data_IF_830190153407
#
_entry.id   IF_830190153407
#
_cell.length_a   1.000
_cell.length_b   1.000
_cell.length_c   1.000
_cell.angle_alpha   90.00
_cell.angle_beta   90.00
_cell.angle_gamma   90.00
#
_symmetry.space_group_name_H-M   'P 1'
#
loop_
_entity.id
_entity.type
_entity.pdbx_description
1 polymer ?
#
# COMPACT_ATOMS: atom_id res chain seq x y z
N UNK A 1 2.17 23.17 -3.15
CA UNK A 1 3.13 22.53 -4.14
C UNK A 1 4.52 22.66 -2.85
N UNK A 2 5.25 21.97 -2.76
CA UNK A 2 6.67 22.22 -1.92
C UNK A 2 7.76 21.85 -3.55
N UNK A 3 8.21 22.71 -3.90
CA UNK A 3 9.39 22.54 -4.94
C UNK A 3 10.53 21.84 -4.83
N UNK A 4 10.87 20.75 -5.00
CA UNK A 4 11.52 19.83 -4.27
C UNK A 4 13.19 20.75 -4.30
N UNK A 5 13.77 20.43 -2.95
CA UNK A 5 14.82 21.04 -2.59
C UNK A 5 15.72 21.63 -3.80
N UNK A 6 15.91 22.31 -3.95
CA UNK A 6 16.85 22.99 -4.73
C UNK A 6 18.66 22.68 -4.47
N UNK A 7 19.26 21.08 -4.81
CA UNK A 7 20.54 20.30 -4.37
C UNK A 7 20.05 19.01 -4.13
N UNK A 8 18.79 18.48 -4.49
CA UNK A 8 18.86 16.97 -4.28
C UNK A 8 19.67 16.18 -5.37
N UNK A 9 20.51 15.92 -5.48
CA UNK A 9 21.30 15.27 -6.56
C UNK A 9 20.42 13.82 -6.81
N UNK A 10 19.89 13.67 -8.33
CA UNK A 10 19.07 12.91 -8.05
C UNK A 10 19.19 11.39 -7.94
N UNK A 11 18.64 10.99 -6.73
CA UNK A 11 18.92 9.60 -6.25
C UNK A 11 19.14 8.15 -7.13
N UNK A 12 20.34 7.99 -7.40
CA UNK A 12 20.59 7.12 -8.34
C UNK A 12 19.74 5.96 -8.21
N UNK A 13 18.32 6.01 -8.37
CA UNK A 13 17.43 5.23 -8.27
C UNK A 13 17.42 4.34 -9.79
N UNK A 14 17.15 2.98 -9.73
CA UNK A 14 17.10 1.51 -10.65
C UNK A 14 16.04 0.65 -10.06
N UNK A 15 15.31 0.96 -9.51
CA UNK A 15 14.07 0.24 -8.70
C UNK A 15 13.14 1.22 -7.98
N UNK A 16 11.75 0.94 -8.49
CA UNK A 16 10.78 1.21 -7.35
C UNK A 16 10.33 0.71 -6.75
N UNK A 17 9.42 0.22 -5.33
CA UNK A 17 9.00 -0.48 -5.04
C UNK A 17 7.56 0.13 -4.22
N UNK A 18 6.41 -0.52 -3.98
CA UNK A 18 5.17 0.26 -3.87
C UNK A 18 4.16 -0.65 -2.77
N UNK A 19 3.52 0.16 -1.81
CA UNK A 19 2.65 -0.55 -1.43
C UNK A 19 1.69 -0.92 -2.24
N UNK A 20 0.19 -1.76 -1.87
CA UNK A 20 -0.39 -1.79 -2.66
C UNK A 20 -2.03 -0.96 -2.54
N UNK A 21 -2.44 -1.65 -1.22
CA UNK A 21 -3.91 -0.78 -0.94
C UNK A 21 -3.29 0.54 0.04
N UNK A 22 -4.36 1.63 -1.27
CA UNK A 22 -3.83 3.07 -0.84
C UNK A 22 -2.79 3.57 -1.40
N UNK A 23 -2.16 3.16 -2.09
CA UNK A 23 -0.85 3.05 -2.82
C UNK A 23 -1.18 3.12 -4.61
N UNK A 24 -1.04 1.96 -5.24
CA UNK A 24 -1.51 1.77 -6.20
C UNK A 24 -2.98 1.40 -6.68
N UNK A 25 -3.26 0.20 -5.56
CA UNK A 25 -4.97 0.26 -5.89
C UNK A 25 -5.82 0.94 -4.51
N UNK A 26 -7.15 1.57 -5.27
CA UNK A 26 -7.87 2.37 -4.11
C UNK A 26 -8.88 0.47 -3.88
N UNK A 27 -8.30 0.22 -2.61
CA UNK A 27 -9.22 -0.87 -2.70
C UNK A 27 -10.03 -0.89 -1.70
N UNK A 28 -10.25 0.36 -0.79
CA UNK A 28 -11.36 0.72 0.62
C UNK A 28 -12.51 0.09 0.06
N UNK A 29 -13.02 0.54 -1.27
CA UNK A 29 -14.39 0.49 -1.36
C UNK A 29 -14.87 -1.08 -0.92
N UNK A 30 -13.88 -1.77 -1.58
CA UNK A 30 -15.02 -3.52 -1.22
C UNK A 30 -14.43 -4.12 0.38
N UNK A 31 -13.19 -3.02 0.84
CA UNK A 31 -13.23 -3.40 2.22
C UNK A 31 -14.19 -3.18 3.00
N UNK A 32 -14.57 -2.07 3.01
CA UNK A 32 -15.69 -1.20 3.29
C UNK A 32 -16.94 -2.27 3.13
N UNK A 33 -16.84 -2.28 2.13
CA UNK A 33 -18.36 -3.41 1.88
C UNK A 33 -18.34 -4.68 2.80
N UNK A 34 -17.33 -5.11 2.89
CA UNK A 34 -16.89 -6.73 3.45
C UNK A 34 -17.24 -6.11 5.14
N UNK A 35 -16.64 -5.51 5.76
CA UNK A 35 -17.42 -4.65 6.48
C UNK A 35 -18.03 -4.72 6.87
N UNK A 36 -19.20 -4.02 6.26
CA UNK A 36 -20.62 -3.69 6.19
C UNK A 36 -21.76 -5.01 5.94
N UNK A 37 -21.09 -5.88 5.69
CA UNK A 37 -22.01 -7.43 5.25
C UNK A 37 -21.29 -7.96 6.86
N UNK A 38 -20.65 -8.14 7.28
CA UNK A 38 -20.07 -8.45 8.62
C UNK A 38 -20.81 -7.28 9.98
N UNK A 39 -20.86 -7.12 9.47
CA UNK A 39 -22.28 -5.48 10.25
C UNK A 39 -23.49 -6.04 10.30
N UNK A 40 -24.16 -6.36 8.88
CA UNK A 40 -25.31 -6.90 8.68
C UNK A 40 -25.70 -8.18 8.90
N UNK A 41 -24.48 -9.30 8.79
CA UNK A 41 -24.93 -10.40 9.45
C UNK A 41 -25.35 -10.17 10.63
N UNK A 42 -25.16 -9.00 11.94
CA UNK A 42 -25.21 -9.07 13.02
C UNK A 42 -26.95 -8.48 13.39
N UNK A 43 -27.16 -7.71 12.66
CA UNK A 43 -27.88 -6.46 12.29
C UNK A 43 -27.89 -5.09 13.01
N UNK A 44 -26.66 -5.10 12.60
CA UNK A 44 -25.99 -3.58 12.33
C UNK A 44 -26.29 -2.58 11.28
N UNK A 45 -26.71 -1.64 11.81
CA UNK A 45 -26.53 -0.77 10.51
C UNK A 45 -24.89 -0.38 9.69
N UNK A 46 -25.06 -0.07 8.27
CA UNK A 46 -23.69 -0.18 7.69
C UNK A 46 -22.97 1.22 8.32
N UNK A 47 -21.80 1.19 8.39
CA UNK A 47 -21.00 2.67 8.44
C UNK A 47 -20.86 3.30 7.16
N UNK A 48 -21.10 4.83 6.85
CA UNK A 48 -20.63 5.63 5.90
C UNK A 48 -19.35 5.25 5.43
N UNK A 49 -18.52 5.30 4.43
CA UNK A 49 -17.61 4.75 3.50
C UNK A 49 -16.60 5.90 4.19
N UNK A 50 -16.41 7.30 4.33
CA UNK A 50 -15.73 8.17 4.99
C UNK A 50 -15.43 7.86 6.07
N UNK A 51 -16.13 7.26 6.89
CA UNK A 51 -15.77 6.70 8.22
C UNK A 51 -14.47 5.73 8.08
N UNK A 52 -14.84 4.64 6.72
CA UNK A 52 -14.14 3.29 7.01
C UNK A 52 -13.08 3.21 6.22
N UNK A 53 -12.65 4.03 5.32
CA UNK A 53 -11.71 4.53 4.28
C UNK A 53 -10.31 4.62 5.28
N UNK A 54 -10.27 5.11 6.28
CA UNK A 54 -8.89 5.76 6.49
C UNK A 54 -8.59 4.51 7.22
N UNK A 55 -9.27 3.41 7.55
CA UNK A 55 -8.90 2.25 8.18
C UNK A 55 -8.54 1.23 7.53
N UNK A 56 -8.69 1.67 5.93
CA UNK A 56 -8.62 0.50 5.41
C UNK A 56 -6.92 0.01 4.54
N UNK A 57 -5.97 1.09 5.54
CA UNK A 57 -4.37 0.91 4.99
C UNK A 57 -4.42 -0.48 6.55
N UNK A 58 -4.71 -0.20 7.19
CA UNK A 58 -4.59 -1.25 8.55
C UNK A 58 -5.29 -2.25 8.06
N UNK A 59 -5.97 -2.74 7.56
CA UNK A 59 -6.70 -4.17 6.78
C UNK A 59 -7.91 -4.36 8.29
N UNK A 60 -8.05 -5.64 8.04
CA UNK A 60 -8.75 -6.20 8.76
C UNK A 60 -8.72 -5.92 10.27
N UNK A 61 -7.29 -5.31 10.79
CA UNK A 61 -7.50 -5.17 12.02
C UNK A 61 -8.16 -3.35 12.28
N UNK A 62 -7.85 -2.24 11.27
CA UNK A 62 -7.86 -1.38 11.40
C UNK A 62 -9.51 -1.25 11.33
N UNK A 63 -10.34 -1.78 10.50
CA UNK A 63 -11.45 -1.93 9.90
C UNK A 63 -12.56 -2.49 11.07
N UNK A 64 -11.95 -3.70 11.27
CA UNK A 64 -12.87 -4.30 12.50
C UNK A 64 -13.06 -3.62 14.07
N UNK A 65 -11.73 -3.12 13.66
CA UNK A 65 -11.59 -1.64 15.10
C UNK A 65 -12.74 -0.70 14.85
N UNK A 66 -12.82 -0.07 14.15
CA UNK A 66 -13.95 0.83 13.46
C UNK A 66 -14.78 0.27 13.47
N UNK A 67 -15.17 -0.88 13.00
CA UNK A 67 -16.74 -1.63 12.75
C UNK A 67 -17.57 -1.43 14.39
N UNK A 68 -16.77 -2.26 15.03
CA UNK A 68 -16.93 -3.07 16.43
C UNK A 68 -16.27 -2.26 17.72
N UNK A 69 -15.15 -1.61 17.63
CA UNK A 69 -14.75 -1.48 18.94
C UNK A 69 -14.01 -2.16 19.43
N UNK A 70 -13.79 -3.48 18.44
CA UNK A 70 -12.69 -4.47 19.08
C UNK A 70 -11.35 -4.33 18.79
N UNK A 71 -10.17 -4.99 19.34
CA UNK A 71 -8.82 -4.89 19.07
C UNK A 71 -8.15 -6.00 18.90
N UNK A 72 -7.32 -6.57 18.38
CA UNK A 72 -6.73 -7.93 18.48
C UNK A 72 -6.35 -8.12 19.94
N UNK A 73 -6.60 -9.70 20.61
CA UNK A 73 -6.20 -10.09 21.53
C UNK A 73 -7.73 -10.07 22.45
N UNK A 74 -8.84 -8.93 22.00
CA UNK A 74 -10.53 -9.24 22.60
C UNK A 74 -10.94 -10.41 22.08
N UNK A 75 -11.67 -10.93 22.84
CA UNK A 75 -12.27 -12.42 22.26
C UNK A 75 -12.93 -12.53 21.43
N UNK A 76 -14.02 -11.21 20.87
CA UNK A 76 -14.70 -11.46 19.71
C UNK A 76 -13.95 -11.06 18.57
N UNK A 77 -12.79 -10.54 18.91
CA UNK A 77 -11.59 -10.15 17.74
C UNK A 77 -11.61 -11.51 16.10
N UNK A 78 -11.40 -12.59 16.88
CA UNK A 78 -10.74 -13.61 15.70
C UNK A 78 -11.83 -14.07 14.72
N UNK A 79 -13.20 -14.00 15.79
CA UNK A 79 -14.37 -14.55 14.62
C UNK A 79 -14.62 -13.35 13.62
N UNK A 80 -15.02 -12.04 14.27
CA UNK A 80 -15.01 -10.84 13.44
C UNK A 80 -13.97 -10.40 12.22
N UNK A 81 -12.79 -10.62 12.50
CA UNK A 81 -12.02 -10.74 11.32
C UNK A 81 -11.83 -11.80 10.47
N UNK A 82 -12.30 -13.28 10.96
CA UNK A 82 -12.25 -14.14 10.25
C UNK A 82 -13.12 -14.47 9.02
N UNK A 83 -14.69 -13.38 9.60
CA UNK A 83 -15.90 -13.45 8.73
C UNK A 83 -15.78 -12.29 7.92
N UNK A 84 -14.83 -11.10 8.07
CA UNK A 84 -14.29 -10.26 7.51
C UNK A 84 -14.16 -10.33 6.50
N UNK A 85 -12.92 -11.17 6.60
CA UNK A 85 -12.34 -11.61 5.44
C UNK A 85 -12.69 -12.77 4.19
N UNK A 86 -13.90 -13.18 4.97
CA UNK A 86 -14.56 -14.33 4.02
C UNK A 86 -15.48 -13.77 3.11
N UNK A 87 -16.42 -12.58 3.58
CA UNK A 87 -16.46 -11.51 2.80
C UNK A 87 -15.59 -10.39 2.22
N UNK A 88 -14.63 -10.20 2.08
CA UNK A 88 -13.44 -9.68 1.51
C UNK A 88 -13.09 -10.74 -0.16
N UNK A 89 -12.94 -11.65 0.95
CA UNK A 89 -12.52 -13.01 -0.41
C UNK A 89 -13.71 -13.02 -1.51
N UNK A 90 -15.22 -13.22 -1.21
CA UNK A 90 -15.79 -13.49 -1.90
C UNK A 90 -16.23 -12.74 -2.75
N UNK A 91 -15.97 -11.28 -2.48
CA UNK A 91 -15.91 -9.94 -3.46
C UNK A 91 -14.93 -8.98 -3.43
N UNK A 92 -13.71 -9.89 -3.74
CA UNK A 92 -12.33 -8.98 -3.29
C UNK A 92 -11.95 -7.74 -4.53
N UNK A 93 -12.70 -7.55 -5.75
CA UNK A 93 -12.23 -6.54 -6.82
C UNK A 93 -13.69 -6.78 -7.34
N UNK A 94 -14.84 -5.59 -7.22
CA UNK A 94 -15.47 -5.00 -7.40
C UNK A 94 -15.99 -4.11 -7.66
N UNK A 95 -15.55 -3.21 -6.50
CA UNK A 95 -15.60 -2.14 -6.81
C UNK A 95 -14.24 -1.18 -6.92
N UNK A 96 -13.07 -2.25 -6.54
CA UNK A 96 -11.65 -1.72 -6.62
C UNK A 96 -10.64 -1.05 -7.86
N UNK A 97 -9.73 -0.19 -7.67
CA UNK A 97 -9.85 0.26 -8.98
C UNK A 97 -8.01 0.61 -9.02
N UNK A 98 -7.24 0.73 -9.57
CA UNK A 98 -6.20 1.42 -10.00
C UNK A 98 -6.54 3.05 -8.81
N UNK A 99 -5.39 3.92 -8.64
CA UNK A 99 -5.69 4.92 -8.65
C UNK A 99 -5.24 5.57 -10.15
N UNK A 100 -5.90 6.81 -10.02
CA UNK A 100 -5.73 7.64 -11.30
C UNK A 100 -3.89 7.71 -11.64
N UNK A 101 -3.72 7.85 -12.56
CA UNK A 101 -1.95 7.82 -13.36
C UNK A 101 -1.74 6.55 -12.82
N UNK A 102 -1.94 5.79 -12.29
CA UNK A 102 -1.05 4.69 -11.65
C UNK A 102 -0.43 4.05 -13.06
N UNK A 103 -1.46 3.43 -14.01
CA UNK A 103 -0.78 3.06 -14.80
C UNK A 103 -0.05 3.61 -16.20
N UNK A 104 -0.10 4.97 -16.17
CA UNK A 104 0.72 5.75 -17.21
C UNK A 104 2.08 5.38 -16.57
N UNK A 105 2.19 5.85 -14.62
CA UNK A 105 3.42 6.02 -14.23
C UNK A 105 4.00 4.53 -14.25
N UNK A 106 2.98 3.53 -13.87
CA UNK A 106 4.01 1.73 -14.24
C UNK A 106 4.95 1.89 -15.37
N UNK A 107 4.24 2.37 -16.81
CA UNK A 107 4.60 2.07 -17.98
C UNK A 107 5.78 3.31 -18.61
N UNK A 108 5.54 4.76 -17.63
CA UNK A 108 6.77 5.43 -17.83
C UNK A 108 8.13 4.99 -17.12
N UNK A 109 7.55 4.47 -15.69
CA UNK A 109 9.06 3.42 -14.58
C UNK A 109 9.64 2.69 -15.69
N UNK A 110 8.71 1.85 -16.61
CA UNK A 110 9.59 0.96 -17.58
C UNK A 110 9.90 1.93 -18.20
N UNK A 111 9.27 2.48 -19.35
CA UNK A 111 10.15 3.48 -20.68
C UNK A 111 11.50 4.47 -19.96
N UNK A 112 11.69 4.22 -18.56
CA UNK A 112 12.65 4.37 -17.98
C UNK A 112 14.07 3.91 -17.85
N UNK A 113 13.57 2.56 -18.23
CA UNK A 113 14.43 1.13 -17.72
C UNK A 113 14.67 0.71 -16.36
N UNK A 114 13.73 1.21 -15.62
CA UNK A 114 13.94 1.33 -13.87
C UNK A 114 12.50 -0.73 -13.93
N UNK A 115 13.12 -0.90 -12.65
CA UNK A 115 12.57 -2.40 -12.51
C UNK A 115 11.71 -1.64 -11.85
N UNK A 116 10.63 -2.18 -11.11
CA UNK A 116 9.11 -1.72 -10.22
C UNK A 116 8.47 -3.47 -9.49
N UNK A 117 8.46 -3.43 -8.10
CA UNK A 117 7.50 -3.87 -7.82
C UNK A 117 6.83 -3.67 -6.99
N UNK A 118 5.60 -4.56 -6.22
CA UNK A 118 5.26 -4.54 -4.90
C UNK A 118 5.23 -5.19 -3.39
N UNK A 119 5.29 -4.45 -2.97
CA UNK A 119 5.51 -5.09 -1.12
C UNK A 119 4.17 -4.60 -0.45
N UNK A 120 3.62 -5.50 0.51
CA UNK A 120 2.41 -5.36 0.99
C UNK A 120 2.48 -6.09 2.07
N UNK A 121 1.31 -5.40 3.08
CA UNK A 121 1.14 -6.63 4.29
C UNK A 121 -0.46 -7.49 3.76
N UNK A 122 -0.61 -7.28 2.21
CA UNK A 122 -1.71 -8.18 2.62
C UNK A 122 -1.47 -9.45 1.65
N UNK A 123 -1.94 -10.63 2.59
CA UNK A 123 -1.79 -11.61 2.70
C UNK A 123 -1.51 -12.65 0.93
N UNK A 124 -0.93 -13.24 0.47
CA UNK A 124 -0.82 -13.61 -1.04
C UNK A 124 -2.52 -14.28 -1.50
N UNK A 125 -2.93 -15.06 -0.47
CA UNK A 125 -4.58 -15.34 -0.83
C UNK A 125 -5.43 -14.25 -1.45
N UNK A 126 -5.34 -13.16 -1.15
CA UNK A 126 -5.69 -11.99 -1.51
C UNK A 126 -5.50 -11.04 -2.47
N UNK A 127 -4.01 -11.01 -2.52
CA UNK A 127 -3.04 -10.02 -3.61
C UNK A 127 -3.01 -10.99 -4.92
N UNK A 128 -2.47 -12.29 -5.45
CA UNK A 128 -2.70 -12.74 -6.22
C UNK A 128 -3.88 -12.43 -7.13
N UNK A 129 -4.92 -12.99 -6.34
CA UNK A 129 -6.29 -12.94 -7.22
C UNK A 129 -6.83 -11.55 -7.43
N UNK A 130 -6.55 -10.50 -6.93
CA UNK A 130 -6.52 -9.43 -7.20
C UNK A 130 -5.39 -8.31 -7.73
N UNK A 131 -4.24 -8.62 -8.50
CA UNK A 131 -3.40 -8.28 -9.13
C UNK A 131 -4.08 -8.82 -10.64
N UNK A 132 -4.16 -10.24 -10.86
CA UNK A 132 -4.85 -10.77 -11.77
C UNK A 132 -5.67 -10.10 -11.89
N UNK A 133 -7.07 -9.16 -11.60
CA UNK A 133 -8.20 -8.60 -11.94
C UNK A 133 -7.50 -6.95 -12.41
N UNK A 134 -6.38 -6.30 -12.24
CA UNK A 134 -6.09 -5.40 -12.03
C UNK A 134 -4.64 -5.29 -13.00
N UNK A 135 -4.76 -5.46 -14.42
CA UNK A 135 -3.62 -6.34 -15.44
C UNK A 135 -2.30 -5.67 -15.32
N UNK A 136 -2.85 -3.65 -15.41
CA UNK A 136 -1.42 -3.33 -14.77
C UNK A 136 -0.32 -3.95 -14.19
N UNK A 137 -0.66 -4.29 -13.08
CA UNK A 137 -0.47 -4.33 -12.00
C UNK A 137 0.65 -6.07 -12.13
N UNK A 138 0.43 -6.77 -13.27
CA UNK A 138 0.69 -7.87 -13.22
C UNK A 138 1.96 -7.95 -14.18
N UNK A 139 2.95 -7.07 -14.71
CA UNK A 139 3.89 -6.84 -14.97
C UNK A 139 4.92 -6.65 -13.87
N UNK A 140 4.76 -6.42 -12.54
CA UNK A 140 5.51 -6.10 -11.02
C UNK A 140 6.88 -6.74 -11.35
N UNK A 141 7.78 -6.68 -11.64
CA UNK A 141 8.70 -7.77 -11.22
C UNK A 141 9.02 -8.48 -10.11
N UNK A 142 8.55 -7.99 -8.97
CA UNK A 142 8.29 -8.95 -7.98
C UNK A 142 7.29 -8.58 -7.14
N UNK A 143 6.82 -9.18 -6.41
CA UNK A 143 5.16 -9.26 -5.56
C UNK A 143 5.52 -10.03 -4.06
N UNK A 144 5.87 -9.12 -3.39
CA UNK A 144 5.94 -9.77 -1.70
C UNK A 144 4.49 -9.10 -1.06
N UNK A 145 4.25 -10.15 -0.80
CA UNK A 145 2.71 -10.68 0.10
C UNK A 145 3.07 -10.23 1.83
N UNK A 146 2.06 -10.45 2.21
CA UNK A 146 2.40 -9.81 4.40
C UNK A 146 2.62 -11.16 4.67
N UNK A 147 2.74 -12.57 4.03
CA UNK A 147 3.07 -13.63 4.28
C UNK A 147 4.37 -15.15 3.43
N UNK A 148 4.67 -13.61 2.65
CA UNK A 148 5.95 -13.44 1.70
C UNK A 148 7.01 -14.02 2.56
N UNK A 149 7.32 -13.40 3.61
CA UNK A 149 8.75 -13.12 4.64
C UNK A 149 8.09 -13.12 6.10
N UNK A 150 9.14 -13.73 7.57
CA UNK A 150 8.86 -14.02 8.57
C UNK A 150 8.30 -12.86 8.93
N UNK A 151 8.32 -11.46 8.28
CA UNK A 151 8.16 -10.34 9.25
C UNK A 151 7.65 -9.61 8.29
N UNK A 152 6.39 -8.84 8.56
CA UNK A 152 5.71 -7.62 7.81
C UNK A 152 6.03 -6.57 8.08
N UNK A 153 5.99 -5.48 7.07
CA UNK A 153 5.99 -4.15 7.49
C UNK A 153 5.60 -3.78 8.64
N UNK A 154 6.28 -2.70 9.72
CA UNK A 154 7.43 -1.90 9.45
C UNK A 154 8.78 -2.49 9.17
N UNK A 155 8.74 -4.17 9.56
CA UNK A 155 10.16 -4.81 9.50
C UNK A 155 10.59 -4.26 8.44
N UNK A 156 12.17 -4.63 7.94
CA UNK A 156 12.95 -4.16 6.34
C UNK A 156 12.59 -5.64 5.70
N UNK A 157 12.69 -6.38 6.24
CA UNK A 157 12.77 -7.81 5.61
C UNK A 157 12.00 -8.35 4.27
N UNK A 158 10.63 -7.55 4.08
CA UNK A 158 9.89 -7.79 3.01
C UNK A 158 10.59 -6.66 1.78
N UNK A 159 11.17 -5.32 2.06
CA UNK A 159 11.49 -4.57 1.15
C UNK A 159 12.50 -5.43 0.68
N UNK A 160 13.52 -5.40 1.65
CA UNK A 160 15.33 -6.11 1.41
C UNK A 160 15.25 -7.49 0.87
N UNK A 161 13.99 -8.15 0.77
CA UNK A 161 13.71 -9.58 -0.15
C UNK A 161 13.25 -9.01 -1.43
N UNK A 162 12.29 -8.40 -2.00
CA UNK A 162 12.11 -7.72 -2.82
C UNK A 162 13.42 -7.01 -3.78
N UNK A 163 13.75 -6.26 -3.20
CA UNK A 163 15.36 -5.52 -3.80
C UNK A 163 16.31 -6.43 -4.27
N UNK A 164 16.14 -7.48 -3.46
CA UNK A 164 17.06 -8.87 -3.76
C UNK A 164 16.68 -9.48 -4.99
N UNK A 165 15.20 -9.50 -4.87
CA UNK A 165 14.53 -10.43 -6.16
C UNK A 165 14.68 -9.75 -7.74
N UNK A 166 14.66 -8.35 -7.46
CA UNK A 166 14.88 -7.60 -8.49
C UNK A 166 16.40 -7.19 -8.75
N UNK A 167 17.25 -7.78 -7.68
CA UNK A 167 18.97 -8.03 -8.04
C UNK A 167 19.48 -6.35 -8.13
N UNK A 168 18.87 -5.20 -7.31
CA UNK A 168 19.07 -3.95 -7.19
C UNK A 168 19.56 -3.84 -5.68
N UNK A 169 20.29 -3.06 -5.31
CA UNK A 169 20.88 -2.38 -3.57
C UNK A 169 19.63 -1.56 -3.22
N UNK A 170 19.82 -2.46 -2.18
CA UNK A 170 18.79 -1.01 -1.18
C UNK A 170 18.82 0.09 -1.21
N UNK A 171 19.59 0.55 -1.47
CA UNK A 171 19.85 2.03 -1.43
C UNK A 171 19.69 3.14 -2.32
N UNK A 172 19.47 2.08 -3.75
CA UNK A 172 19.20 1.90 -5.31
C UNK A 172 17.39 1.93 -5.79
N UNK A 173 16.75 1.48 -4.46
CA UNK A 173 15.40 1.40 -4.37
C UNK A 173 14.70 2.41 -4.16
N UNK A 174 13.66 2.91 -4.23
CA UNK A 174 12.90 4.25 -3.97
C UNK A 174 11.48 3.18 -3.50
N UNK A 175 11.33 3.57 -1.80
CA UNK A 175 9.79 3.02 -1.20
C UNK A 175 8.90 3.56 -1.38
N UNK A 176 7.68 3.74 -1.80
CA UNK A 176 6.69 4.36 -2.00
C UNK A 176 5.15 3.58 -1.23
N UNK A 177 4.64 3.95 0.26
CA UNK A 177 3.34 3.99 0.88
C UNK A 177 2.76 5.08 1.45
N UNK A 178 1.71 4.80 1.66
CA UNK A 178 0.78 5.43 2.30
C UNK A 178 0.02 5.87 3.90
N UNK A 179 1.29 4.43 4.76
CA UNK A 179 0.85 4.33 6.12
C UNK A 179 2.47 4.53 6.53
N UNK A 180 2.58 5.07 8.16
CA UNK A 180 3.44 5.13 8.91
C UNK A 180 4.46 3.86 8.48
N UNK A 181 3.89 2.88 8.97
CA UNK A 181 4.78 1.48 8.93
C UNK A 181 5.47 1.08 7.11
N UNK A 182 5.11 2.10 6.25
CA UNK A 182 5.82 2.16 5.03
C UNK A 182 6.84 2.36 5.00
N UNK A 183 7.04 3.96 5.25
CA UNK A 183 8.19 4.74 5.73
C UNK A 183 9.08 4.09 6.58
N UNK A 184 8.65 4.19 7.77
CA UNK A 184 9.76 2.85 8.84
C UNK A 184 10.05 1.79 8.28
N UNK A 185 9.22 1.24 7.08
CA UNK A 185 9.90 -0.01 6.75
C UNK A 185 11.35 0.04 5.51
N UNK A 186 11.45 1.10 4.71
CA UNK A 186 12.02 1.71 3.69
C UNK A 186 13.07 2.72 4.13
N UNK A 187 12.74 3.40 5.30
CA UNK A 187 14.25 3.64 6.72
C UNK A 187 15.30 2.66 6.92
N UNK A 188 14.17 1.95 7.66
CA UNK A 188 14.78 0.29 8.04
C UNK A 188 15.84 -0.36 7.26
N UNK A 189 15.27 -0.41 5.91
CA UNK A 189 15.57 -1.39 4.84
C UNK A 189 17.21 -0.16 3.82
N UNK A 190 17.05 1.25 4.52
CA UNK A 190 18.20 1.66 3.84
C UNK A 190 17.78 2.40 2.67
N UNK A 191 15.70 2.38 2.30
CA UNK A 191 15.79 3.07 1.41
C UNK A 191 15.06 4.43 1.39
N UNK A 192 15.27 4.86 0.64
CA UNK A 192 14.39 6.84 0.56
C UNK A 192 12.92 6.21 0.45
N UNK A 193 12.33 6.79 1.16
CA UNK A 193 10.75 6.13 0.89
C UNK A 193 10.16 7.61 1.05
N UNK A 194 8.79 7.59 -0.13
CA UNK A 194 8.16 8.75 0.21
C UNK A 194 6.39 8.83 0.31
N UNK A 195 5.79 9.21 1.04
CA UNK A 195 4.15 9.09 1.12
C UNK A 195 3.73 9.41 0.18
N UNK A 196 2.72 7.99 -0.43
CA UNK A 196 2.08 8.40 -1.32
C UNK A 196 0.58 9.37 -0.23
N UNK A 197 0.40 10.75 -0.50
CA UNK A 197 -0.26 11.54 0.20
C UNK A 197 -1.79 11.60 -0.36
N UNK A 198 -1.99 10.83 -1.34
CA UNK A 198 -3.27 10.86 -2.13
C UNK A 198 -4.33 9.42 -1.49
N UNK A 199 -3.34 8.60 -0.31
CA UNK A 199 -3.58 7.10 0.12
C UNK A 199 -4.95 6.75 1.30
N UNK A 200 -5.00 6.56 2.05
CA UNK A 200 -5.92 6.21 3.08
C UNK A 200 -5.33 6.69 4.62
N UNK A 201 -4.67 8.05 4.21
CA UNK A 201 -4.18 9.33 5.46
C UNK A 201 -5.78 9.24 6.26
N UNK A 202 -5.52 9.05 7.46
CA UNK A 202 -6.36 9.51 8.61
C UNK A 202 -5.89 11.23 8.81
N UNK A 203 -6.98 11.86 9.56
CA UNK A 203 -7.06 13.39 9.31
C UNK A 203 -6.49 13.49 10.72
N UNK A 204 -5.82 12.49 11.88
CA UNK A 204 -5.20 12.59 12.72
C UNK A 204 -3.60 12.06 12.65
N UNK A 205 -3.50 11.48 11.43
CA UNK A 205 -2.28 11.46 10.87
C UNK A 205 -1.32 12.68 10.28
N UNK A 206 0.06 12.71 10.83
CA UNK A 206 0.32 13.42 11.09
C UNK A 206 2.15 12.97 9.71
N UNK A 207 1.66 12.65 8.16
CA UNK A 207 2.96 12.29 7.48
C UNK A 207 3.91 13.26 7.49
N UNK A 208 4.32 14.55 7.80
CA UNK A 208 4.97 15.12 7.96
C UNK A 208 5.80 15.51 8.76
N UNK A 209 5.96 14.64 9.35
CA UNK A 209 6.34 14.22 10.73
C UNK A 209 7.24 12.19 10.30
N UNK A 210 6.66 12.02 9.42
CA UNK A 210 7.48 11.14 9.11
C UNK A 210 8.56 10.69 8.47
N UNK A 211 9.78 10.35 8.77
CA UNK A 211 11.23 10.11 7.94
C UNK A 211 11.25 10.06 6.83
N UNK A 212 10.21 10.60 5.70
CA UNK A 212 10.59 10.23 4.41
C UNK A 212 10.98 10.86 3.85
N UNK A 213 11.58 11.13 2.67
CA UNK A 213 12.05 12.47 1.74
C UNK A 213 11.43 12.85 1.29
N UNK A 214 9.90 12.62 1.21
CA UNK A 214 8.78 13.58 0.37
C UNK A 214 7.35 12.75 0.29
N UNK A 215 6.72 13.91 0.24
CA UNK A 215 5.21 13.66 0.01
C UNK A 215 4.52 13.80 -1.58
N UNK A 216 4.13 13.04 -2.51
CA UNK A 216 3.23 13.06 -3.07
C UNK A 216 1.83 13.04 -3.12
N UNK A 217 0.94 14.00 -3.93
CA UNK A 217 -0.63 14.30 -3.95
C UNK A 217 -1.30 13.52 -5.13
N UNK A 218 -0.43 12.96 -5.93
CA UNK A 218 -0.73 11.87 -6.74
C UNK A 218 0.27 11.00 -7.43
N UNK A 219 -0.30 10.22 -7.68
CA UNK A 219 0.92 9.23 -8.07
C UNK A 219 1.92 9.37 -9.64
N UNK A 220 1.45 10.37 -10.09
CA UNK A 220 2.46 11.14 -11.64
C UNK A 220 3.32 11.98 -10.50
N UNK A 221 3.25 12.42 -9.72
CA UNK A 221 4.43 13.69 -9.08
C UNK A 221 5.30 12.37 -8.66
N UNK A 222 5.61 11.32 -8.63
CA UNK A 222 6.70 10.27 -8.55
C UNK A 222 7.95 10.76 -9.92
N UNK A 223 7.10 10.98 -10.45
CA UNK A 223 7.93 11.14 -11.83
C UNK A 223 9.33 12.13 -11.29
N UNK A 224 8.68 12.84 -10.91
CA UNK A 224 9.96 14.02 -10.91
C UNK A 224 11.00 13.66 -9.53
N UNK A 225 10.90 12.72 -8.95
CA UNK A 225 11.38 12.25 -8.10
C UNK A 225 12.97 10.85 -8.82
N UNK A 226 12.37 10.50 -9.74
CA UNK A 226 13.14 9.56 -10.60
C UNK A 226 14.14 9.91 -11.87
N UNK A 227 15.09 9.70 -12.15
CA UNK A 227 15.95 9.59 -13.23
C UNK A 227 15.03 9.79 -14.67
N UNK A 228 15.96 10.75 -15.53
CA UNK A 228 15.04 11.20 -16.59
C UNK A 228 15.51 9.65 -17.52
N UNK A 229 14.23 9.90 -19.15
CA UNK A 229 14.60 8.49 -19.37
C UNK A 229 16.41 8.74 -20.66
N UNK A 230 16.37 7.91 -20.35
CA UNK A 230 18.40 7.50 -20.68
C UNK A 230 18.46 8.19 -22.37
#
# INVERSE_FOLDING_TARGET
>A
MADPPAGARALPIRAVLFDLDGTLADTAPDLAAALNRVRGDRGLAPLPYATLRPHASHGARGLVGAGFGVAPGDDGFPLLRDTFLAHYEAALCVESTLFDDVAALLAEIEARGLAWGIVTNKAARFTQPLLAMLPPLARAGTVVSGDTTPHAKPHPAPLLHAARELGVAPERCLYVGDAERDIAAGVAAGMPAIVAGYGYLDVHEAPARWPAVGIIDRPAALLDWLPPRG
#
